data_IF_775518214882
#
_entry.id   IF_775518214882
#
_cell.length_a   1.000
_cell.length_b   1.000
_cell.length_c   1.000
_cell.angle_alpha   90.00
_cell.angle_beta   90.00
_cell.angle_gamma   90.00
#
_symmetry.space_group_name_H-M   'P 1'
#
loop_
_entity.id
_entity.type
_entity.pdbx_description
1 polymer ?
#
# COMPACT_ATOMS: atom_id res chain seq x y z
N UNK A 1 -6.06 15.66 15.06
CA UNK A 1 -7.25 16.29 14.53
C UNK A 1 -8.52 15.53 15.57
N UNK A 2 -9.37 16.58 15.93
CA UNK A 2 -10.39 16.10 16.63
C UNK A 2 -11.79 15.92 15.92
N UNK A 3 -12.57 15.26 16.33
CA UNK A 3 -13.93 15.07 16.09
C UNK A 3 -14.71 16.50 15.32
N UNK A 4 -13.73 17.44 15.71
CA UNK A 4 -14.44 18.59 15.69
C UNK A 4 -14.56 18.67 13.69
N UNK A 5 -12.73 18.27 13.33
CA UNK A 5 -12.97 18.09 11.67
C UNK A 5 -13.59 17.56 11.25
N UNK A 6 -13.90 16.44 11.55
CA UNK A 6 -14.51 15.26 10.78
C UNK A 6 -16.14 15.38 10.83
N UNK A 7 -16.63 16.26 12.02
CA UNK A 7 -17.99 17.05 12.01
C UNK A 7 -18.35 17.84 10.72
N UNK A 8 -16.82 18.88 10.53
CA UNK A 8 -17.30 19.59 9.70
C UNK A 8 -17.52 19.66 7.83
N UNK A 9 -16.20 18.13 7.96
CA UNK A 9 -16.39 17.93 6.88
C UNK A 9 -17.86 16.80 6.61
N UNK A 10 -18.24 16.40 7.45
CA UNK A 10 -19.63 15.34 7.13
C UNK A 10 -20.82 16.39 7.44
N UNK A 11 -20.86 18.02 7.39
CA UNK A 11 -21.46 18.49 7.77
C UNK A 11 -22.07 18.68 5.71
N UNK A 12 -20.72 19.30 5.56
CA UNK A 12 -20.52 19.66 3.47
C UNK A 12 -20.86 18.56 2.94
N UNK A 13 -20.89 17.52 3.24
CA UNK A 13 -21.74 16.11 2.48
C UNK A 13 -23.20 16.33 2.66
N UNK A 14 -23.58 16.84 4.12
CA UNK A 14 -25.10 16.78 4.52
C UNK A 14 -25.79 17.57 3.56
N UNK A 15 -24.68 18.58 3.82
CA UNK A 15 -25.62 20.16 2.65
C UNK A 15 -25.71 19.90 2.02
N UNK A 16 -24.92 19.16 1.05
CA UNK A 16 -25.27 18.62 -0.79
C UNK A 16 -26.41 18.00 -1.37
N UNK A 17 -27.01 17.63 0.03
CA UNK A 17 -27.78 16.22 -0.27
C UNK A 17 -29.19 17.56 0.00
N UNK A 18 -30.39 16.75 -0.88
CA UNK A 18 -32.07 17.12 -0.99
C UNK A 18 -32.34 17.20 0.99
N UNK A 19 -33.26 18.36 1.13
CA UNK A 19 -34.07 18.23 2.60
C UNK A 19 -34.34 17.14 3.21
N UNK A 20 -35.13 16.43 2.07
CA UNK A 20 -36.06 15.45 2.40
C UNK A 20 -35.50 14.35 2.77
N UNK A 21 -34.22 13.85 2.26
CA UNK A 21 -33.21 13.26 2.30
C UNK A 21 -32.13 13.27 4.00
N UNK A 22 -31.33 14.30 4.15
CA UNK A 22 -30.67 14.96 5.32
C UNK A 22 -31.55 14.81 6.39
N UNK A 23 -32.54 15.06 6.52
CA UNK A 23 -33.13 15.51 7.49
C UNK A 23 -33.56 14.02 8.04
N UNK A 24 -33.43 12.70 7.66
CA UNK A 24 -33.31 11.32 8.58
C UNK A 24 -31.51 10.62 8.60
N UNK A 25 -30.62 11.85 8.39
CA UNK A 25 -29.56 11.86 8.73
C UNK A 25 -28.88 12.37 10.02
N UNK A 26 -28.80 11.82 10.96
CA UNK A 26 -28.28 12.75 12.20
C UNK A 26 -26.35 12.28 11.97
N UNK A 27 -26.14 13.31 12.97
CA UNK A 27 -24.30 12.83 13.07
C UNK A 27 -23.97 11.25 13.96
N UNK A 28 -24.65 11.45 14.99
CA UNK A 28 -24.47 10.31 15.57
C UNK A 28 -24.51 9.09 15.01
N UNK A 29 -25.34 8.90 13.82
CA UNK A 29 -25.72 7.35 13.01
C UNK A 29 -24.67 7.18 11.97
N UNK A 30 -24.21 8.36 11.79
CA UNK A 30 -23.17 8.62 10.38
C UNK A 30 -21.70 8.60 10.57
N UNK A 31 -21.63 8.03 11.94
CA UNK A 31 -19.99 7.82 12.59
C UNK A 31 -19.30 6.68 11.38
N UNK A 32 -20.27 5.77 11.17
CA UNK A 32 -19.65 4.08 10.80
C UNK A 32 -19.95 3.98 9.09
N UNK A 33 -20.99 4.80 9.29
CA UNK A 33 -21.60 4.84 7.10
C UNK A 33 -20.12 5.29 6.69
N UNK A 34 -19.95 4.83 5.74
CA UNK A 34 -18.82 4.52 4.56
C UNK A 34 -19.78 4.87 3.32
N UNK A 35 -20.84 5.03 2.57
CA UNK A 35 -21.38 5.29 1.53
C UNK A 35 -22.93 5.64 1.88
N UNK A 36 -23.37 6.67 0.96
CA UNK A 36 -24.94 7.05 0.63
C UNK A 36 -24.97 6.81 -0.78
N UNK A 37 -25.57 6.06 -1.51
CA UNK A 37 -26.58 5.44 -2.48
C UNK A 37 -27.52 6.19 -3.02
N UNK A 38 -27.80 6.80 -3.92
CA UNK A 38 -28.98 7.46 -4.68
C UNK A 38 -29.15 6.90 -6.03
N UNK A 39 -29.89 6.11 -6.30
CA UNK A 39 -30.33 5.34 -7.91
C UNK A 39 -31.77 6.07 -8.19
N UNK A 40 -32.02 6.70 -8.99
CA UNK A 40 -33.14 6.83 -9.59
C UNK A 40 -34.08 5.55 -9.35
N UNK A 41 -35.08 5.98 -8.94
CA UNK A 41 -36.40 5.03 -9.09
C UNK A 41 -36.21 3.54 -7.66
N UNK A 42 -35.40 4.26 -6.93
CA UNK A 42 -34.73 3.63 -5.57
C UNK A 42 -34.72 4.16 -4.39
N UNK A 43 -35.36 3.67 -3.31
CA UNK A 43 -35.19 4.69 -1.70
C UNK A 43 -33.60 4.75 -1.42
N UNK A 44 -33.41 5.91 -1.12
CA UNK A 44 -31.98 6.17 -0.85
C UNK A 44 -31.34 5.18 0.10
N UNK A 45 -30.12 4.78 0.04
CA UNK A 45 -28.80 3.79 0.51
C UNK A 45 -28.16 4.38 1.71
N UNK A 46 -27.77 3.70 2.75
CA UNK A 46 -26.65 4.12 3.36
C UNK A 46 -26.02 3.01 3.92
N UNK A 47 -24.67 2.47 3.74
CA UNK A 47 -24.01 1.44 3.92
C UNK A 47 -22.80 1.78 5.04
N UNK A 48 -23.00 0.95 5.58
CA UNK A 48 -22.24 0.89 6.99
C UNK A 48 -20.83 0.37 7.04
N UNK A 49 -20.15 0.19 7.22
CA UNK A 49 -18.40 -0.07 7.64
C UNK A 49 -18.80 -1.87 7.98
N UNK A 50 -19.76 -1.97 8.73
CA UNK A 50 -19.70 -3.32 9.00
C UNK A 50 -20.40 -4.05 7.88
N UNK A 51 -20.98 -3.16 7.09
CA UNK A 51 -21.39 -4.04 5.58
C UNK A 51 -22.91 -4.10 5.73
N UNK A 52 -23.68 -3.53 7.04
CA UNK A 52 -25.21 -3.59 7.01
C UNK A 52 -25.40 -2.37 5.81
N UNK A 53 -27.01 -2.33 5.59
CA UNK A 53 -27.53 -1.20 4.84
C UNK A 53 -28.75 -1.28 4.92
N UNK A 54 -28.80 0.52 4.96
CA UNK A 54 -30.25 0.72 5.77
C UNK A 54 -30.93 1.67 4.72
N UNK A 55 -32.06 1.73 4.33
CA UNK A 55 -32.92 2.69 3.77
C UNK A 55 -33.81 3.66 4.14
N UNK A 56 -33.07 4.87 3.44
CA UNK A 56 -33.98 5.79 4.16
C UNK A 56 -35.78 5.96 3.82
N UNK A 57 -36.59 6.11 4.57
CA UNK A 57 -37.87 5.89 4.24
C UNK A 57 -38.46 7.18 3.78
N UNK A 58 -38.11 7.57 2.52
CA UNK A 58 -38.57 8.68 1.79
C UNK A 58 -38.73 8.14 0.50
N UNK A 59 -39.87 8.34 -0.42
CA UNK A 59 -39.75 8.80 -1.95
C UNK A 59 -38.38 8.30 -1.87
N UNK A 60 -38.41 7.58 -3.47
CA UNK A 60 -37.31 7.17 -4.56
C UNK A 60 -36.91 8.37 -4.89
N UNK A 61 -35.88 7.91 -5.21
CA UNK A 61 -34.77 8.84 -5.69
C UNK A 61 -35.34 9.64 -7.21
N UNK A 62 -35.34 10.85 -7.52
CA UNK A 62 -35.36 11.39 -8.87
C UNK A 62 -34.60 12.23 -9.65
N UNK A 63 -35.14 12.76 -10.58
CA UNK A 63 -34.34 13.41 -11.47
C UNK A 63 -33.78 14.53 -10.47
N UNK A 64 -34.74 15.36 -10.21
CA UNK A 64 -34.58 16.63 -8.85
C UNK A 64 -33.29 16.24 -7.61
N UNK A 65 -33.93 15.06 -7.73
CA UNK A 65 -32.50 14.85 -6.32
C UNK A 65 -30.89 14.81 -7.01
N UNK A 66 -31.05 13.71 -7.78
CA UNK A 66 -29.89 13.92 -8.54
C UNK A 66 -29.19 15.35 -9.04
N UNK A 67 -30.12 16.54 -9.84
CA UNK A 67 -29.52 17.52 -10.63
C UNK A 67 -29.52 18.48 -8.65
N UNK A 68 -30.25 18.68 -8.05
CA UNK A 68 -30.06 19.17 -6.81
C UNK A 68 -28.64 19.15 -6.29
N UNK A 69 -28.06 17.43 -6.31
CA UNK A 69 -26.77 17.61 -5.92
C UNK A 69 -25.51 17.94 -6.93
N UNK A 70 -25.45 17.40 -8.00
CA UNK A 70 -25.04 17.70 -9.33
C UNK A 70 -24.74 19.46 -9.47
N UNK A 71 -25.53 20.17 -9.20
CA UNK A 71 -25.52 21.37 -9.07
C UNK A 71 -24.49 22.35 -7.80
N UNK A 72 -24.57 21.85 -6.69
CA UNK A 72 -23.43 21.62 -5.53
C UNK A 72 -22.10 20.78 -5.54
N UNK A 73 -21.45 20.24 -6.54
CA UNK A 73 -20.56 19.46 -6.45
C UNK A 73 -20.04 19.94 -8.03
N UNK A 74 -18.62 19.64 -8.12
CA UNK A 74 -17.47 20.23 -8.66
C UNK A 74 -18.02 19.53 -10.18
N UNK A 75 -17.44 19.89 -11.20
CA UNK A 75 -17.76 18.83 -12.49
C UNK A 75 -17.33 17.66 -12.16
N UNK A 76 -17.53 16.33 -12.69
CA UNK A 76 -17.37 15.23 -12.66
C UNK A 76 -16.16 15.19 -13.89
N UNK A 77 -14.82 14.74 -13.58
CA UNK A 77 -13.99 14.07 -14.33
C UNK A 77 -14.30 13.24 -15.64
N UNK A 78 -13.77 12.83 -16.23
CA UNK A 78 -13.51 12.09 -17.08
C UNK A 78 -14.06 10.21 -16.89
N UNK A 79 -13.43 10.27 -15.40
CA UNK A 79 -13.58 8.86 -14.81
C UNK A 79 -14.98 8.88 -13.82
N UNK A 80 -15.93 9.83 -14.05
CA UNK A 80 -17.24 10.51 -13.38
C UNK A 80 -17.20 10.46 -11.96
N UNK A 81 -15.91 10.82 -11.75
CA UNK A 81 -15.72 11.33 -10.07
C UNK A 81 -15.65 12.38 -9.90
N UNK A 82 -16.59 13.23 -8.52
CA UNK A 82 -16.37 14.74 -8.18
C UNK A 82 -15.99 14.50 -6.82
N UNK A 83 -15.61 15.75 -6.29
CA UNK A 83 -15.50 15.92 -4.78
C UNK A 83 -16.12 17.01 -4.04
N UNK A 84 -16.13 17.33 -3.22
CA UNK A 84 -16.51 18.87 -2.56
C UNK A 84 -15.54 19.37 -1.67
N UNK A 85 -14.86 20.73 -2.42
CA UNK A 85 -14.09 21.29 -2.17
C UNK A 85 -13.73 21.26 -0.54
N UNK A 86 -12.30 21.07 -0.08
CA UNK A 86 -11.96 21.39 1.04
C UNK A 86 -12.56 20.25 1.82
N UNK A 87 -12.53 18.69 1.52
CA UNK A 87 -13.11 17.71 2.09
C UNK A 87 -12.29 16.04 1.44
N UNK A 88 -13.07 15.62 1.94
CA UNK A 88 -12.27 14.10 1.93
C UNK A 88 -13.18 13.07 1.06
N UNK A 89 -14.81 13.57 1.22
CA UNK A 89 -15.44 13.21 0.24
C UNK A 89 -15.46 13.05 -1.29
N UNK A 90 -15.81 12.12 -1.89
CA UNK A 90 -15.88 11.44 -3.41
C UNK A 90 -17.15 11.55 -3.56
N UNK A 91 -17.93 12.22 -4.52
CA UNK A 91 -18.84 11.40 -5.17
C UNK A 91 -18.49 10.66 -7.18
N UNK A 92 -19.64 9.71 -7.11
CA UNK A 92 -19.00 9.19 -8.16
C UNK A 92 -20.59 8.81 -8.67
N UNK A 93 -20.58 9.25 -10.15
CA UNK A 93 -21.49 9.09 -10.99
C UNK A 93 -21.53 8.28 -11.08
N UNK A 94 -22.94 7.44 -11.77
CA UNK A 94 -23.95 6.40 -13.03
C UNK A 94 -24.35 6.77 -13.99
N UNK A 95 -24.02 6.58 -15.25
CA UNK A 95 -24.66 7.89 -16.92
C UNK A 95 -25.11 6.09 -17.14
N UNK A 96 -26.16 6.90 -17.94
CA UNK A 96 -27.28 6.36 -18.65
C UNK A 96 -26.44 6.04 -20.10
N UNK A 97 -27.11 5.21 -20.97
CA UNK A 97 -26.56 5.26 -22.08
C UNK A 97 -26.05 6.55 -23.03
N UNK A 98 -26.82 7.30 -22.88
CA UNK A 98 -27.28 8.93 -23.55
C UNK A 98 -26.37 10.12 -22.59
N UNK A 99 -25.47 9.32 -21.34
CA UNK A 99 -24.38 10.31 -21.01
C UNK A 99 -25.09 10.76 -19.69
N UNK A 100 -26.52 10.90 -19.09
CA UNK A 100 -27.25 11.48 -18.19
C UNK A 100 -27.17 10.78 -16.97
N UNK A 101 -27.07 11.49 -16.19
CA UNK A 101 -26.02 11.05 -14.20
C UNK A 101 -27.78 9.76 -13.72
N UNK A 102 -28.21 8.92 -13.23
CA UNK A 102 -29.25 8.14 -13.31
C UNK A 102 -28.58 7.86 -11.41
N UNK A 103 -27.47 7.70 -11.09
CA UNK A 103 -27.16 7.57 -9.89
C UNK A 103 -26.09 8.31 -9.43
N UNK A 104 -26.26 7.92 -8.13
CA UNK A 104 -24.67 8.96 -7.21
C UNK A 104 -24.69 7.94 -6.06
N UNK A 105 -22.93 7.39 -5.95
CA UNK A 105 -22.56 6.93 -5.07
C UNK A 105 -21.71 8.06 -3.61
N UNK A 106 -22.27 8.90 -2.82
CA UNK A 106 -21.26 9.56 -2.16
C UNK A 106 -20.63 8.99 -0.77
N UNK A 107 -18.70 9.07 -1.10
CA UNK A 107 -18.19 7.76 -0.55
C UNK A 107 -18.07 8.69 1.12
N UNK A 108 -18.17 8.70 1.95
CA UNK A 108 -17.05 9.20 3.54
C UNK A 108 -16.27 9.46 3.38
N UNK A 109 -15.16 10.45 3.42
CA UNK A 109 -13.88 10.39 3.52
C UNK A 109 -13.51 10.88 5.00
N UNK A 110 -12.31 9.78 5.80
CA UNK A 110 -11.90 10.61 6.90
C UNK A 110 -10.93 10.17 7.20
N UNK A 111 -10.02 11.07 8.09
CA UNK A 111 -9.07 11.06 8.38
C UNK A 111 -8.30 10.41 9.70
N UNK A 112 -7.56 9.38 9.11
CA UNK A 112 -7.03 8.23 10.37
C UNK A 112 -5.71 8.83 10.75
N UNK A 113 -5.54 8.67 11.80
CA UNK A 113 -4.06 9.37 12.23
C UNK A 113 -3.65 8.35 13.47
N UNK A 114 -2.14 8.73 13.19
CA UNK A 114 -1.26 7.50 13.98
C UNK A 114 -0.84 6.26 13.01
N UNK A 115 -1.39 6.03 11.92
CA UNK A 115 -0.81 5.13 11.13
C UNK A 115 0.39 4.93 10.44
N UNK A 116 0.90 5.60 10.51
CA UNK A 116 2.71 5.59 10.43
C UNK A 116 3.34 5.53 11.84
N UNK A 117 2.92 5.43 12.81
CA UNK A 117 3.99 5.32 13.97
C UNK A 117 5.24 4.41 14.04
N UNK A 118 4.75 3.36 13.69
CA UNK A 118 5.78 2.23 13.73
C UNK A 118 6.63 2.44 12.27
N UNK A 119 7.01 3.67 11.29
CA UNK A 119 7.72 3.89 10.63
C UNK A 119 8.49 5.29 10.56
N UNK A 120 7.88 6.07 11.33
CA UNK A 120 8.38 7.22 11.68
C UNK A 120 10.04 7.66 11.66
N UNK A 121 10.82 6.22 12.07
CA UNK A 121 12.01 6.45 11.81
C UNK A 121 12.67 6.42 10.62
N UNK A 122 12.09 6.24 9.64
CA UNK A 122 12.10 5.94 7.98
C UNK A 122 12.29 7.47 7.46
N UNK A 123 11.07 7.97 8.12
CA UNK A 123 11.05 9.20 7.58
C UNK A 123 12.34 10.01 7.81
N UNK A 124 12.89 10.16 8.54
CA UNK A 124 13.88 10.32 9.76
C UNK A 124 15.32 10.29 8.67
N UNK A 125 15.56 9.58 7.98
CA UNK A 125 16.50 8.99 7.44
C UNK A 125 16.87 9.96 5.94
N UNK A 126 15.84 10.46 5.70
CA UNK A 126 16.26 11.26 4.29
C UNK A 126 16.22 10.32 3.10
N UNK A 127 15.26 9.00 3.32
CA UNK A 127 15.53 7.54 1.96
C UNK A 127 14.62 7.50 1.89
N UNK A 128 14.26 7.62 0.36
CA UNK A 128 13.01 7.33 -0.90
C UNK A 128 12.30 6.03 -0.55
N UNK A 129 10.92 6.52 -0.18
CA UNK A 129 10.58 5.12 0.31
C UNK A 129 8.94 4.69 -0.48
N UNK A 130 8.78 3.48 -1.10
CA UNK A 130 7.59 2.74 -1.89
C UNK A 130 6.84 2.05 -1.26
N UNK A 131 5.29 2.55 -1.21
CA UNK A 131 4.26 1.98 -0.47
C UNK A 131 3.53 0.74 -1.88
N UNK A 132 3.33 -0.78 -1.40
CA UNK A 132 2.84 -1.69 -2.19
C UNK A 132 1.68 -1.77 -1.34
N UNK A 133 0.61 -2.66 -1.66
CA UNK A 133 -0.32 -2.99 -1.05
C UNK A 133 -1.89 -3.55 -1.90
N UNK A 134 -2.53 -3.96 -1.41
CA UNK A 134 -4.09 -4.49 -2.28
C UNK A 134 -4.57 -2.79 -1.64
N UNK A 135 -5.77 -2.60 -3.48
CA UNK A 135 -6.95 -1.14 -2.43
C UNK A 135 -7.66 -1.13 -1.28
N UNK A 136 -7.38 -0.31 -0.70
CA UNK A 136 -8.27 0.20 0.46
C UNK A 136 -7.40 -0.66 1.57
N UNK A 137 -6.29 -1.13 1.27
CA UNK A 137 -5.48 -1.19 2.59
C UNK A 137 -4.89 0.50 3.42
N UNK A 138 -5.30 1.55 2.63
CA UNK A 138 -4.62 3.00 3.40
C UNK A 138 -3.68 3.34 2.50
N UNK A 139 -3.33 3.28 1.68
CA UNK A 139 -2.14 3.63 1.17
C UNK A 139 -2.06 5.18 1.18
N UNK A 140 -2.87 5.67 0.77
CA UNK A 140 -3.36 7.30 0.57
C UNK A 140 -3.47 7.74 2.03
N UNK A 141 -4.33 6.84 3.21
CA UNK A 141 -3.58 7.17 4.59
C UNK A 141 -2.32 7.29 5.12
N UNK A 142 -1.44 6.54 4.49
CA UNK A 142 -0.23 6.79 4.95
C UNK A 142 0.41 7.75 4.35
N UNK A 143 0.36 7.88 3.29
CA UNK A 143 0.92 9.10 2.25
C UNK A 143 0.27 10.42 2.83
N UNK A 144 -1.10 10.36 3.37
CA UNK A 144 -1.67 11.89 3.98
C UNK A 144 -0.57 12.08 5.11
N UNK A 145 -0.80 11.06 6.18
CA UNK A 145 -0.20 11.70 7.35
C UNK A 145 1.00 11.36 7.16
N UNK A 146 2.27 11.24 6.14
CA UNK A 146 4.02 11.18 6.25
C UNK A 146 3.87 12.93 5.66
N UNK A 147 2.99 13.35 4.62
CA UNK A 147 3.11 14.56 4.12
C UNK A 147 2.86 15.26 5.13
N UNK A 148 2.09 15.11 5.84
CA UNK A 148 1.76 16.01 7.10
C UNK A 148 3.03 15.70 8.15
N UNK A 149 3.45 14.73 8.59
CA UNK A 149 4.35 14.53 9.36
C UNK A 149 5.88 15.46 8.90
N UNK A 150 6.00 15.09 7.33
CA UNK A 150 7.26 16.07 7.14
C UNK A 150 7.04 17.46 7.27
N UNK A 151 6.10 17.61 6.54
CA UNK A 151 5.98 19.56 6.59
C UNK A 151 5.69 20.19 8.12
N UNK A 152 4.96 19.58 8.60
CA UNK A 152 4.73 20.23 9.94
C UNK A 152 5.49 19.61 11.22
N UNK A 153 5.95 18.62 11.32
CA UNK A 153 6.71 18.31 12.36
C UNK A 153 8.29 18.36 12.02
N UNK A 154 9.11 18.00 10.83
CA UNK A 154 10.02 18.20 10.24
C UNK A 154 10.64 18.93 9.72
N UNK A 155 9.45 20.06 9.31
CA UNK A 155 9.55 21.43 8.29
C UNK A 155 10.36 21.16 7.37
N UNK A 156 9.75 20.08 6.77
CA UNK A 156 10.36 19.96 5.20
C UNK A 156 9.54 20.87 4.35
N UNK A 157 10.24 20.89 3.37
CA UNK A 157 9.11 21.93 2.56
C UNK A 157 8.78 20.58 1.19
N UNK A 158 7.24 20.34 1.85
CA UNK A 158 6.99 18.24 1.01
C UNK A 158 5.92 19.74 -0.32
N UNK A 159 6.05 18.73 -1.33
CA UNK A 159 5.07 19.01 -2.03
C UNK A 159 4.42 17.71 -3.08
N UNK A 160 2.58 17.83 -2.77
CA UNK A 160 1.89 16.63 -2.72
C UNK A 160 2.05 16.95 -4.08
N UNK A 161 1.86 15.65 -4.82
CA UNK A 161 1.46 15.79 -6.39
C UNK A 161 0.13 14.55 -6.72
N UNK A 162 -1.04 15.33 -6.37
CA UNK A 162 -2.32 14.40 -6.05
C UNK A 162 -2.79 14.46 -7.72
N UNK A 163 -2.80 13.57 -8.14
CA UNK A 163 -3.48 13.04 -9.85
C UNK A 163 -5.17 12.70 -9.90
N UNK A 164 -5.53 11.94 -8.51
CA UNK A 164 -6.30 11.57 -8.04
C UNK A 164 -7.62 12.26 -7.14
N UNK A 165 -6.41 14.09 -6.65
CA UNK A 165 -7.40 13.79 -5.46
C UNK A 165 -7.84 13.31 -4.45
N UNK A 166 -6.83 12.06 -4.13
CA UNK A 166 -7.58 11.18 -2.77
C UNK A 166 -6.04 11.67 -1.75
N UNK A 167 -4.97 12.34 -2.20
CA UNK A 167 -4.48 11.99 -0.20
C UNK A 167 -4.88 13.40 0.06
N UNK A 168 -5.16 14.79 -0.81
CA UNK A 168 -5.00 16.09 -0.46
C UNK A 168 -6.94 16.91 -0.64
N UNK A 169 -7.18 16.11 -0.85
CA UNK A 169 -9.06 15.90 -1.20
C UNK A 169 -8.99 16.92 -2.44
N UNK A 170 -10.64 17.45 -2.83
CA UNK A 170 -10.62 18.12 -4.09
C UNK A 170 -10.81 19.27 -3.70
N UNK A 171 -10.99 20.21 -4.78
CA UNK A 171 -10.90 21.51 -5.05
C UNK A 171 -9.32 22.08 -4.77
N UNK A 172 -9.41 23.72 -5.13
CA UNK A 172 -8.35 24.77 -5.04
C UNK A 172 -7.82 24.54 -3.18
N UNK A 173 -8.91 24.35 -2.49
CA UNK A 173 -8.05 24.66 -1.24
C UNK A 173 -7.74 22.97 -0.56
N UNK A 174 -6.28 22.85 -0.36
CA UNK A 174 -6.03 21.34 0.37
C UNK A 174 -6.98 21.47 1.45
N UNK A 175 -7.40 19.95 1.83
CA UNK A 175 -8.18 19.29 3.10
C UNK A 175 -6.77 19.20 4.62
N UNK A 176 -6.73 20.22 5.49
CA UNK A 176 -6.57 20.24 6.60
C UNK A 176 -5.44 19.41 7.19
N UNK A 177 -6.03 18.38 6.85
CA UNK A 177 -5.01 16.92 7.20
C UNK A 177 -3.93 16.62 6.46
N UNK A 178 -3.38 17.16 5.43
CA UNK A 178 -2.34 17.64 4.81
C UNK A 178 -1.24 18.46 5.77
N UNK A 179 -1.44 19.17 6.59
CA UNK A 179 -0.72 20.22 7.33
C UNK A 179 -0.33 21.58 6.47
N UNK A 180 0.55 21.83 6.12
CA UNK A 180 1.51 22.36 5.36
C UNK A 180 2.19 22.12 4.06
N UNK A 181 2.21 20.88 4.20
CA UNK A 181 2.42 20.31 2.66
C UNK A 181 0.96 21.08 1.63
N UNK A 182 2.19 21.61 0.37
CA UNK A 182 1.62 22.12 -1.05
C UNK A 182 1.14 21.32 -1.86
N UNK A 183 -0.23 21.04 -2.09
CA UNK A 183 -0.73 20.52 -3.10
C UNK A 183 -0.27 20.85 -4.38
N UNK A 184 -0.05 19.74 -5.37
CA UNK A 184 0.25 20.35 -6.88
C UNK A 184 -0.96 19.18 -7.70
N UNK A 185 -2.00 19.50 -8.17
CA UNK A 185 -3.03 18.97 -8.81
C UNK A 185 -2.57 18.96 -10.42
N UNK A 186 -2.25 17.53 -10.67
CA UNK A 186 -1.46 17.71 -12.34
C UNK A 186 -2.45 16.45 -12.77
N UNK A 187 -3.11 16.80 -14.00
CA UNK A 187 -3.86 15.79 -14.84
C UNK A 187 -3.15 14.83 -15.88
N UNK A 188 -2.00 15.08 -15.72
CA UNK A 188 -0.66 14.36 -16.56
C UNK A 188 0.56 14.02 -15.70
N UNK A 189 1.23 13.28 -15.73
CA UNK A 189 2.48 13.22 -15.21
C UNK A 189 3.86 14.54 -15.22
N UNK A 190 3.41 15.53 -15.60
CA UNK A 190 4.45 16.76 -15.37
C UNK A 190 4.84 16.97 -14.11
N UNK A 191 5.56 15.89 -14.00
CA UNK A 191 6.49 16.22 -12.52
C UNK A 191 7.68 17.65 -12.21
N UNK A 192 8.48 17.16 -13.67
CA UNK A 192 9.45 18.44 -14.01
C UNK A 192 9.24 19.63 -13.56
N UNK A 193 7.43 19.81 -13.60
CA UNK A 193 6.66 21.67 -12.70
C UNK A 193 6.68 21.33 -11.39
N UNK A 194 6.93 20.31 -10.72
CA UNK A 194 6.82 20.64 -8.93
C UNK A 194 8.75 21.10 -8.73
N UNK A 195 9.64 20.51 -9.50
CA UNK A 195 11.19 21.00 -9.21
C UNK A 195 11.04 22.48 -9.05
N UNK A 196 10.11 23.59 -9.88
CA UNK A 196 10.09 24.88 -10.11
C UNK A 196 9.70 25.44 -8.43
N UNK A 197 8.93 24.19 -7.37
CA UNK A 197 9.04 24.47 -5.88
C UNK A 197 9.99 24.31 -5.15
N UNK A 198 10.92 24.05 -5.57
CA UNK A 198 12.31 23.71 -4.72
C UNK A 198 12.10 22.51 -3.59
N UNK A 199 11.31 21.42 -3.42
CA UNK A 199 10.48 20.62 -2.27
C UNK A 199 11.80 19.53 -2.30
N UNK A 200 11.76 19.27 -0.56
CA UNK A 200 13.03 18.64 -0.28
C UNK A 200 12.20 16.95 -0.37
N UNK A 201 11.19 16.89 -0.29
CA UNK A 201 9.72 15.65 -0.38
C UNK A 201 9.25 15.91 -1.25
N UNK A 202 8.66 14.86 -2.04
CA UNK A 202 7.68 14.71 -3.27
C UNK A 202 7.00 13.53 -2.76
N UNK A 203 5.73 14.01 -2.15
CA UNK A 203 4.50 12.73 -2.22
C UNK A 203 3.85 12.68 -3.48
N UNK A 204 3.65 11.14 -4.11
CA UNK A 204 3.24 11.10 -4.78
C UNK A 204 2.24 9.91 -4.92
N UNK A 205 0.85 10.18 -5.55
CA UNK A 205 -0.10 9.45 -5.18
C UNK A 205 -0.39 8.15 -5.44
N UNK A 206 -0.05 8.10 -6.73
CA UNK A 206 0.36 6.35 -7.76
C UNK A 206 0.97 6.99 -8.72
N UNK A 207 1.79 5.58 -8.78
CA UNK A 207 2.75 5.25 -10.33
C UNK A 207 2.21 4.22 -10.40
N UNK A 208 1.70 4.65 -11.87
CA UNK A 208 0.78 3.10 -12.58
C UNK A 208 1.27 3.33 -13.96
N UNK A 209 2.22 4.31 -14.72
CA UNK A 209 2.80 4.47 -15.73
C UNK A 209 4.37 4.08 -16.01
N UNK A 210 4.79 3.84 -17.37
CA UNK A 210 6.00 4.36 -17.73
C UNK A 210 6.94 5.39 -17.14
N UNK A 211 6.33 6.32 -17.96
CA UNK A 211 6.19 7.97 -18.19
C UNK A 211 6.81 8.04 -16.40
N UNK A 212 5.25 7.71 -15.67
CA UNK A 212 5.63 7.99 -14.28
C UNK A 212 6.76 7.70 -13.45
N UNK A 213 6.82 6.41 -14.25
CA UNK A 213 8.31 6.09 -13.27
C UNK A 213 9.59 6.02 -13.34
N UNK A 214 9.83 6.65 -14.43
CA UNK A 214 10.83 7.35 -15.62
C UNK A 214 11.02 8.90 -14.56
N UNK A 215 9.71 9.78 -14.40
CA UNK A 215 10.03 10.84 -14.16
C UNK A 215 10.48 10.93 -12.42
N UNK A 216 9.63 9.50 -11.55
CA UNK A 216 9.75 8.99 -10.62
C UNK A 216 11.75 9.30 -10.08
N UNK A 217 12.00 8.57 -11.21
CA UNK A 217 13.44 8.45 -11.29
C UNK A 217 14.16 9.64 -11.38
N UNK A 218 14.06 10.34 -12.72
CA UNK A 218 14.18 11.53 -12.58
C UNK A 218 14.84 12.56 -11.31
N UNK A 219 13.97 13.06 -10.68
CA UNK A 219 13.66 13.05 -9.60
C UNK A 219 14.52 12.48 -8.47
N UNK A 220 14.43 11.12 -7.95
CA UNK A 220 15.22 10.73 -7.24
C UNK A 220 17.02 11.03 -7.56
N UNK A 221 17.56 10.61 -8.41
CA UNK A 221 18.62 10.96 -9.20
C UNK A 221 19.26 12.17 -9.36
N UNK A 222 18.57 13.12 -8.53
CA UNK A 222 18.52 15.01 -8.08
C UNK A 222 18.41 15.08 -6.64
N UNK A 223 18.29 13.76 -5.97
CA UNK A 223 18.70 14.01 -4.68
C UNK A 223 17.17 14.72 -3.79
N UNK A 224 16.17 14.81 -4.29
CA UNK A 224 14.48 15.07 -3.70
C UNK A 224 14.19 13.46 -3.53
N UNK A 225 13.78 13.53 -1.81
CA UNK A 225 13.13 12.60 -1.31
C UNK A 225 11.79 11.85 -1.93
N UNK A 226 11.82 11.08 -2.83
CA UNK A 226 10.05 10.44 -2.79
C UNK A 226 9.64 9.46 -2.11
N UNK A 227 8.14 9.71 -1.98
CA UNK A 227 7.44 9.25 -1.46
C UNK A 227 6.18 8.63 -2.06
N UNK A 228 6.42 7.24 -2.43
CA UNK A 228 5.08 7.22 -3.58
C UNK A 228 4.10 5.76 -3.11
N UNK A 229 3.09 5.42 -3.97
CA UNK A 229 2.81 4.28 -4.07
C UNK A 229 2.80 3.86 -5.68
N UNK A 230 2.67 2.58 -5.63
CA UNK A 230 2.48 2.04 -6.66
C UNK A 230 1.54 0.80 -7.15
N UNK A 231 1.39 0.77 -8.80
CA UNK A 231 0.36 -0.50 -9.03
C UNK A 231 0.98 -1.53 -8.65
N UNK A 232 0.54 -2.95 -7.52
CA UNK A 232 1.18 -3.73 -7.46
C UNK A 232 0.94 -4.03 -5.52
N UNK A 233 1.24 -5.50 -5.75
CA UNK A 233 0.52 -5.89 -4.16
C UNK A 233 1.73 -6.52 -3.22
N UNK A 234 2.71 -6.37 -3.90
CA UNK A 234 4.04 -6.68 -3.42
C UNK A 234 5.38 -6.62 -4.34
N UNK A 235 6.60 -6.42 -3.34
CA UNK A 235 7.56 -6.32 -4.01
C UNK A 235 7.97 -7.47 -5.18
N UNK A 236 7.55 -8.78 -5.35
CA UNK A 236 7.25 -9.33 -6.46
C UNK A 236 6.58 -8.90 -7.74
N UNK A 237 5.33 -8.59 -7.18
CA UNK A 237 4.57 -8.53 -8.43
C UNK A 237 5.67 -7.27 -8.89
N UNK A 238 5.81 -6.01 -8.39
CA UNK A 238 6.74 -5.00 -8.96
C UNK A 238 7.36 -5.42 -9.43
N UNK A 239 8.36 -6.34 -9.30
CA UNK A 239 9.92 -6.90 -10.06
C UNK A 239 9.36 -7.56 -11.61
N UNK A 240 8.36 -8.30 -11.47
CA UNK A 240 7.35 -8.93 -12.87
C UNK A 240 6.82 -7.82 -13.51
N UNK A 241 6.59 -6.93 -13.10
CA UNK A 241 5.65 -5.63 -14.28
C UNK A 241 6.98 -4.48 -14.70
N UNK A 242 6.62 -5.09 -15.56
CA UNK A 242 7.62 -4.31 -16.80
C UNK A 242 7.63 -3.21 -17.13
N UNK A 243 6.25 -2.30 -16.69
CA UNK A 243 6.08 -0.94 -16.98
C UNK A 243 6.97 -0.57 -15.66
N UNK A 244 6.90 -0.59 -14.57
CA UNK A 244 6.94 -0.40 -13.19
C UNK A 244 8.21 -1.03 -12.48
N UNK A 245 9.44 -2.10 -12.68
CA UNK A 245 10.10 -2.62 -12.76
C UNK A 245 11.48 -1.54 -12.03
N UNK A 246 11.45 -0.78 -13.04
CA UNK A 246 12.69 0.36 -12.89
C UNK A 246 12.32 1.10 -11.89
N UNK A 247 11.12 1.12 -10.67
CA UNK A 247 11.40 1.71 -9.66
C UNK A 247 12.48 1.08 -8.92
N UNK A 248 12.68 -0.28 -9.23
CA UNK A 248 13.34 -1.52 -8.24
C UNK A 248 14.50 -1.65 -8.95
N UNK A 249 14.80 -0.30 -9.53
CA UNK A 249 16.23 -0.90 -10.54
C UNK A 249 16.34 -1.60 -12.12
N UNK A 250 14.51 -2.00 -12.28
CA UNK A 250 14.63 -2.48 -13.64
C UNK A 250 15.18 -4.00 -13.40
N UNK A 251 15.17 -4.76 -14.56
CA UNK A 251 15.32 -6.51 -14.51
C UNK A 251 16.18 -7.05 -16.08
N UNK A 252 17.35 -6.77 -15.95
CA UNK A 252 17.86 -7.41 -17.15
C UNK A 252 18.09 -9.27 -17.07
N UNK A 253 18.27 -9.90 -18.33
CA UNK A 253 18.84 -11.13 -18.49
C UNK A 253 19.95 -10.81 -18.79
N UNK A 254 21.05 -11.62 -18.28
CA UNK A 254 22.89 -11.93 -18.06
C UNK A 254 22.72 -13.56 -19.08
N UNK A 255 23.70 -13.60 -19.88
CA UNK A 255 24.33 -14.54 -19.89
C UNK A 255 25.68 -14.93 -19.35
N UNK A 256 25.53 -15.54 -18.57
CA UNK A 256 26.76 -16.02 -18.03
C UNK A 256 28.17 -17.12 -19.07
N UNK A 257 29.15 -16.75 -18.47
CA UNK A 257 30.34 -17.54 -19.04
C UNK A 257 30.32 -18.81 -18.37
N UNK A 258 30.26 -20.24 -19.20
CA UNK A 258 30.68 -21.19 -18.52
C UNK A 258 30.96 -21.69 -17.01
N UNK A 259 31.97 -21.29 -17.15
CA UNK A 259 32.89 -20.99 -15.74
C UNK A 259 32.54 -20.27 -14.75
N UNK A 260 31.37 -19.15 -15.02
CA UNK A 260 30.72 -18.38 -13.81
C UNK A 260 29.47 -18.78 -13.64
N UNK A 261 28.80 -19.37 -14.41
CA UNK A 261 27.78 -20.39 -14.14
C UNK A 261 27.72 -21.70 -13.71
N UNK A 262 29.22 -22.31 -13.58
CA UNK A 262 29.26 -23.31 -12.70
C UNK A 262 29.99 -22.94 -11.52
N UNK A 263 30.38 -21.90 -11.17
CA UNK A 263 30.72 -21.78 -10.12
C UNK A 263 29.52 -20.67 -8.90
N UNK A 264 28.56 -20.55 -9.68
CA UNK A 264 27.23 -19.98 -8.82
C UNK A 264 26.36 -20.98 -8.51
N UNK A 265 26.49 -22.40 -9.76
CA UNK A 265 25.61 -23.57 -9.84
C UNK A 265 24.44 -22.96 -9.74
N UNK A 266 24.34 -22.16 -11.02
CA UNK A 266 22.99 -21.35 -11.76
C UNK A 266 22.84 -21.95 -12.76
N UNK A 267 22.06 -21.53 -13.46
CA UNK A 267 21.46 -21.72 -15.16
C UNK A 267 21.99 -20.10 -15.87
N UNK A 268 23.08 -20.35 -16.90
CA UNK A 268 23.57 -19.75 -17.99
C UNK A 268 22.81 -18.35 -18.40
N UNK A 269 21.56 -18.64 -18.22
CA UNK A 269 20.87 -17.04 -17.92
C UNK A 269 20.42 -16.82 -16.76
N UNK A 270 20.61 -15.68 -16.24
CA UNK A 270 20.22 -15.17 -14.74
C UNK A 270 19.71 -13.87 -14.94
N UNK A 271 18.07 -13.92 -14.01
CA UNK A 271 17.67 -12.15 -14.18
C UNK A 271 19.25 -11.27 -12.93
N UNK A 272 19.04 -10.43 -13.39
CA UNK A 272 20.07 -9.46 -12.48
C UNK A 272 19.84 -7.69 -12.49
N UNK A 273 19.26 -6.76 -11.15
CA UNK A 273 19.09 -6.01 -11.20
C UNK A 273 20.09 -5.06 -11.96
N UNK A 274 19.24 -4.28 -13.51
CA UNK A 274 20.23 -3.37 -13.94
C UNK A 274 20.77 -2.18 -13.44
N UNK A 275 20.09 -1.64 -12.68
CA UNK A 275 20.77 -0.21 -12.22
C UNK A 275 20.49 -0.34 -10.52
N UNK A 276 20.45 1.15 -9.95
CA UNK A 276 19.91 1.20 -8.57
C UNK A 276 18.50 1.57 -8.47
N UNK A 277 18.01 1.21 -7.38
CA UNK A 277 16.67 1.35 -7.45
C UNK A 277 16.08 2.83 -7.16
N UNK A 278 15.23 3.21 -7.63
CA UNK A 278 14.22 4.83 -7.22
C UNK A 278 14.08 4.69 -6.09
N UNK A 279 13.70 4.22 -5.10
CA UNK A 279 13.49 4.20 -3.86
C UNK A 279 14.20 2.66 -2.88
N UNK A 280 14.56 3.53 -1.92
CA UNK A 280 15.68 2.87 -1.17
C UNK A 280 14.96 1.55 0.19
N UNK A 281 13.69 2.02 0.39
CA UNK A 281 12.75 1.26 1.15
C UNK A 281 11.74 1.03 0.51
N UNK A 282 11.27 -0.74 0.38
CA UNK A 282 10.00 -0.37 0.23
C UNK A 282 9.02 -1.07 1.39
N UNK A 283 7.86 -0.65 1.43
CA UNK A 283 6.82 -1.12 2.61
C UNK A 283 6.24 -2.13 1.63
N UNK A 284 5.26 -3.16 2.50
CA UNK A 284 4.56 -3.49 1.55
C UNK A 284 3.00 -3.21 2.89
N UNK A 285 1.92 -3.18 2.81
CA UNK A 285 0.63 -2.97 3.57
C UNK A 285 0.05 -4.30 3.44
N UNK A 286 0.34 -5.45 4.66
CA UNK A 286 0.15 -6.24 4.07
C UNK A 286 -1.87 -6.28 4.55
N UNK A 287 -1.95 -5.49 5.86
CA UNK A 287 -3.26 -4.95 6.77
C UNK A 287 -3.37 -3.43 6.97
N UNK A 288 -4.23 -3.14 7.34
CA UNK A 288 -4.21 -1.70 7.91
C UNK A 288 -3.76 -1.73 8.99
N UNK A 289 -3.17 -2.45 9.91
CA UNK A 289 -1.89 -2.66 11.00
C UNK A 289 -0.69 -3.03 10.91
N UNK A 290 -0.46 -3.91 9.83
CA UNK A 290 0.39 -4.72 9.87
C UNK A 290 1.44 -4.40 8.31
N UNK A 291 2.54 -4.07 8.50
CA UNK A 291 3.26 -3.44 7.53
C UNK A 291 4.86 -4.26 7.51
N UNK A 292 5.26 -4.68 5.97
CA UNK A 292 6.18 -5.96 5.93
C UNK A 292 7.02 -4.52 5.28
N UNK A 293 8.55 -4.03 5.88
CA UNK A 293 9.29 -3.31 5.27
C UNK A 293 10.81 -4.09 4.81
N UNK A 294 11.01 -3.54 3.66
CA UNK A 294 12.25 -3.83 2.85
C UNK A 294 13.23 -2.44 3.19
N UNK A 295 13.97 -2.47 4.41
CA UNK A 295 15.13 -1.52 4.43
C UNK A 295 15.92 -0.62 3.59
N UNK A 296 16.54 -2.25 2.60
CA UNK A 296 17.27 -2.01 1.45
C UNK A 296 16.51 -3.31 0.34
N UNK A 297 16.50 -2.33 -0.70
CA UNK A 297 15.13 -2.36 -1.83
C UNK A 297 16.10 -3.22 -2.98
N UNK A 298 17.75 -2.47 -3.31
CA UNK A 298 18.88 -3.08 -4.08
C UNK A 298 19.13 -5.00 -3.63
N UNK A 299 19.29 -4.88 -2.06
CA UNK A 299 19.12 -6.12 -1.60
C UNK A 299 18.28 -6.84 -1.70
N UNK A 300 17.02 -6.66 -1.35
CA UNK A 300 15.88 -7.36 -1.55
C UNK A 300 15.95 -7.98 -2.92
N UNK A 301 15.59 -6.82 -3.83
CA UNK A 301 15.60 -7.06 -5.09
C UNK A 301 16.14 -8.38 -5.67
N UNK A 302 17.74 -8.28 -5.42
CA UNK A 302 18.85 -9.14 -5.65
C UNK A 302 18.40 -10.80 -5.13
N UNK A 303 17.71 -10.57 -3.89
CA UNK A 303 17.24 -12.27 -3.20
C UNK A 303 16.43 -12.62 -4.05
N UNK A 304 15.21 -11.92 -4.36
CA UNK A 304 13.96 -12.37 -4.97
C UNK A 304 14.49 -12.70 -6.06
N UNK A 305 15.25 -12.25 -7.31
CA UNK A 305 16.10 -12.72 -8.45
C UNK A 305 16.49 -14.20 -8.55
N UNK A 306 17.66 -13.81 -7.18
CA UNK A 306 17.91 -15.32 -6.81
C UNK A 306 17.44 -16.23 -6.30
N UNK A 307 15.89 -16.11 -5.91
CA UNK A 307 15.11 -16.94 -5.37
C UNK A 307 15.33 -17.43 -4.45
N UNK A 308 16.11 -16.58 -3.30
CA UNK A 308 16.53 -16.62 -2.07
C UNK A 308 15.53 -16.27 -0.97
N UNK A 309 15.38 -16.83 -0.17
CA UNK A 309 14.60 -16.40 0.68
C UNK A 309 14.62 -14.86 1.70
N UNK A 310 13.64 -14.45 1.76
CA UNK A 310 14.00 -12.76 1.84
C UNK A 310 12.70 -12.30 2.93
N UNK A 311 13.52 -11.80 4.08
CA UNK A 311 12.31 -11.47 5.37
C UNK A 311 12.36 -10.00 5.57
N UNK A 312 11.09 -9.50 4.99
CA UNK A 312 10.93 -8.07 5.91
C UNK A 312 11.25 -8.09 7.09
N UNK A 313 10.92 -6.74 7.30
CA UNK A 313 10.55 -6.70 8.86
C UNK A 313 9.87 -6.01 9.12
N UNK A 314 8.48 -7.17 9.47
CA UNK A 314 7.81 -7.00 10.13
C UNK A 314 7.38 -5.84 11.44
N UNK A 315 6.41 -4.62 10.85
CA UNK A 315 5.74 -3.27 11.73
C UNK A 315 4.82 -3.96 12.25
N UNK A 316 3.93 -3.49 13.24
CA UNK A 316 2.49 -3.03 13.39
C UNK A 316 2.42 -1.76 14.50
N UNK A 317 0.95 -1.11 13.57
CA UNK A 317 0.64 0.18 14.08
C UNK A 317 -0.17 -0.25 15.88
N UNK A 318 0.56 -0.06 16.33
CA UNK A 318 0.12 -0.42 17.98
C UNK A 318 0.09 1.31 18.70
N UNK A 319 -1.48 1.80 19.08
CA UNK A 319 -1.83 2.46 19.97
C UNK A 319 -0.93 2.64 21.37
N UNK A 320 0.14 1.82 21.61
CA UNK A 320 1.36 2.26 22.37
C UNK A 320 2.75 1.95 21.79
N UNK A 321 3.24 2.53 21.06
CA UNK A 321 4.69 3.10 20.47
C UNK A 321 5.85 1.69 20.77
N UNK A 322 5.21 0.71 21.03
CA UNK A 322 6.44 -0.85 20.93
C UNK A 322 6.17 -1.60 19.77
N UNK A 323 7.58 -1.17 19.00
CA UNK A 323 7.93 -1.73 17.75
C UNK A 323 8.11 -3.65 18.06
N UNK A 324 6.70 -3.96 17.66
CA UNK A 324 7.33 -5.45 17.90
C UNK A 324 7.49 -6.19 16.95
N UNK A 325 8.48 -6.80 17.16
CA UNK A 325 9.64 -7.45 15.91
C UNK A 325 8.51 -9.05 16.38
N UNK A 326 7.51 -9.08 15.34
CA UNK A 326 6.60 -10.04 15.31
C UNK A 326 7.14 -10.98 14.20
N UNK A 327 7.43 -11.88 14.53
CA UNK A 327 7.85 -13.63 13.24
C UNK A 327 7.31 -13.32 11.99
N UNK A 328 8.25 -13.27 11.36
CA UNK A 328 7.30 -13.06 10.00
C UNK A 328 7.42 -13.85 9.53
N UNK A 329 5.55 -14.17 8.96
CA UNK A 329 5.02 -15.38 8.04
C UNK A 329 5.88 -15.64 7.00
N UNK A 330 6.57 -16.77 7.21
CA UNK A 330 7.31 -17.32 5.80
C UNK A 330 6.25 -17.23 4.42
N UNK A 331 6.68 -16.08 3.51
CA UNK A 331 5.98 -15.76 2.27
C UNK A 331 5.57 -17.53 1.80
N UNK A 332 4.81 -17.58 1.28
CA UNK A 332 3.68 -18.74 0.70
C UNK A 332 4.73 -19.66 -0.03
N UNK A 333 6.31 -18.74 -0.28
CA UNK A 333 6.83 -19.49 -1.33
C UNK A 333 7.90 -20.18 -0.59
N UNK A 334 7.67 -21.19 0.43
CA UNK A 334 8.49 -22.17 0.51
C UNK A 334 7.63 -23.70 -0.26
N UNK A 335 7.86 -23.73 -1.15
CA UNK A 335 7.74 -25.15 -2.20
C UNK A 335 9.09 -25.93 -1.93
N UNK A 336 10.18 -24.32 -2.23
CA UNK A 336 11.67 -25.50 -2.31
C UNK A 336 11.88 -26.01 -1.17
N UNK A 337 11.29 -25.50 0.11
CA UNK A 337 11.83 -26.08 1.28
C UNK A 337 10.72 -27.21 1.98
N UNK A 338 9.64 -26.96 1.93
CA UNK A 338 8.85 -28.07 2.03
C UNK A 338 8.64 -28.96 1.08
N UNK A 339 9.16 -29.13 0.07
CA UNK A 339 9.02 -29.59 -1.14
C UNK A 339 10.64 -30.50 -0.84
N UNK A 340 11.47 -30.17 -0.42
CA UNK A 340 12.89 -30.42 0.20
C UNK A 340 12.55 -31.04 1.10
N UNK A 341 12.06 -30.93 2.44
CA UNK A 341 11.52 -31.43 3.53
C UNK A 341 10.90 -33.16 3.22
N UNK A 342 9.70 -32.46 2.63
CA UNK A 342 8.91 -33.90 1.77
C UNK A 342 9.67 -34.70 1.11
N UNK A 343 10.88 -34.34 -0.11
CA UNK A 343 11.40 -35.20 -0.68
C UNK A 343 12.93 -35.94 0.53
N UNK A 344 12.92 -35.34 1.60
CA UNK A 344 13.85 -36.07 2.34
C UNK A 344 12.69 -36.85 3.46
N UNK A 345 11.22 -36.74 3.61
CA UNK A 345 10.76 -38.29 4.53
C UNK A 345 10.41 -39.04 2.98
N UNK A 346 10.24 -38.62 1.37
CA UNK A 346 10.05 -39.84 0.62
C UNK A 346 11.86 -40.68 0.34
N UNK A 347 12.92 -40.37 1.33
CA UNK A 347 14.27 -41.10 0.94
C UNK A 347 14.21 -41.49 2.50
N UNK A 348 13.79 -41.26 3.23
CA UNK A 348 13.86 -41.77 4.88
C UNK A 348 14.11 -43.86 4.75
N UNK A 349 13.23 -43.97 4.32
CA UNK A 349 13.32 -45.73 4.31
C UNK A 349 15.05 -46.45 3.74
N UNK A 350 15.97 -45.88 3.55
CA UNK A 350 17.29 -45.62 3.48
C UNK A 350 18.36 -44.95 4.35
N UNK A 351 18.60 -45.22 5.80
CA UNK A 351 19.47 -44.03 6.50
C UNK A 351 20.79 -43.82 5.52
N UNK A 352 21.44 -44.44 5.41
CA UNK A 352 22.48 -44.60 4.65
C UNK A 352 23.43 -43.57 3.54
N UNK A 353 22.14 -42.78 2.39
CA UNK A 353 22.44 -42.59 1.46
C UNK A 353 22.36 -40.71 1.58
N UNK A 354 22.28 -40.51 3.07
CA UNK A 354 22.25 -39.13 2.39
C UNK A 354 23.81 -38.38 2.96
N UNK A 355 24.42 -38.38 2.08
CA UNK A 355 25.28 -37.79 1.68
C UNK A 355 25.27 -35.76 1.70
N UNK A 356 24.90 -35.09 2.83
CA UNK A 356 25.23 -33.84 2.65
C UNK A 356 26.71 -33.11 2.71
N UNK A 357 26.91 -32.03 1.72
CA UNK A 357 28.26 -31.72 1.83
C UNK A 357 28.69 -30.59 2.93
N UNK A 358 27.57 -30.65 3.81
CA UNK A 358 28.28 -30.25 5.40
C UNK A 358 27.83 -31.24 5.84
N UNK A 359 29.09 -31.24 7.21
CA UNK A 359 28.77 -32.47 8.24
C UNK A 359 27.84 -31.58 9.23
N UNK A 360 26.99 -32.94 9.08
CA UNK A 360 25.92 -32.48 10.53
C UNK A 360 25.95 -32.13 11.43
N UNK A 361 27.44 -31.96 12.17
CA UNK A 361 27.13 -31.62 13.45
C UNK A 361 27.14 -30.25 12.95
N UNK A 362 28.06 -29.26 11.83
CA UNK A 362 28.06 -28.21 11.58
C UNK A 362 26.79 -27.26 11.35
N UNK A 363 25.88 -28.41 10.41
CA UNK A 363 23.92 -27.67 10.83
C UNK A 363 23.36 -27.40 12.18
N UNK A 364 23.50 -28.66 13.11
CA UNK A 364 23.17 -28.48 14.15
C UNK A 364 23.57 -27.63 15.22
N UNK A 365 25.15 -27.26 15.25
CA UNK A 365 25.26 -26.16 16.38
C UNK A 365 24.87 -24.75 15.71
N UNK A 366 24.74 -24.41 13.68
CA UNK A 366 23.99 -23.52 13.42
C UNK A 366 22.86 -23.01 13.99
N UNK A 367 21.71 -24.63 13.99
CA UNK A 367 20.58 -23.98 14.47
C UNK A 367 20.46 -24.11 15.37
N UNK A 368 21.37 -24.51 16.94
CA UNK A 368 21.56 -24.22 17.82
C UNK A 368 21.52 -22.76 18.65
N UNK A 369 22.33 -22.10 17.77
CA UNK A 369 22.52 -20.62 17.83
C UNK A 369 20.99 -20.12 17.42
N UNK A 370 20.13 -20.29 17.22
CA UNK A 370 19.05 -19.17 17.17
C UNK A 370 18.01 -19.76 18.36
N UNK A 371 18.00 -18.90 19.18
CA UNK A 371 17.36 -19.05 20.46
C UNK A 371 15.51 -19.11 20.25
N UNK A 372 15.10 -19.12 19.09
CA UNK A 372 13.39 -20.07 18.84
C UNK A 372 13.81 -20.33 17.46
N UNK A 373 13.48 -21.49 16.95
CA UNK A 373 12.71 -22.37 15.78
C UNK A 373 11.37 -21.87 15.76
N UNK A 374 10.58 -21.50 14.43
CA UNK A 374 9.62 -21.26 14.32
C UNK A 374 8.91 -22.67 13.07
N UNK A 375 8.30 -23.38 13.88
CA UNK A 375 7.70 -24.02 12.78
C UNK A 375 6.73 -24.02 12.43
N UNK A 376 6.24 -22.97 11.01
CA UNK A 376 5.00 -22.33 10.58
C UNK A 376 4.61 -23.60 9.54
N UNK A 377 3.00 -23.85 9.70
CA UNK A 377 2.13 -24.41 8.22
C UNK A 377 2.70 -26.53 7.91
N UNK A 378 3.66 -26.76 9.06
CA UNK A 378 4.20 -28.33 9.33
C UNK A 378 3.08 -29.04 9.60
N UNK A 379 2.63 -30.23 9.25
CA UNK A 379 1.44 -30.94 10.42
C UNK A 379 2.52 -31.29 11.30
N UNK A 380 1.58 -31.84 12.80
CA UNK A 380 2.46 -31.92 14.21
C UNK A 380 3.02 -32.95 13.92
N UNK A 381 3.03 -34.10 13.47
CA UNK A 381 3.70 -35.17 13.34
C UNK A 381 5.13 -34.81 12.29
N UNK A 382 5.47 -33.55 11.51
CA UNK A 382 6.72 -33.15 10.59
C UNK A 382 7.45 -32.60 11.94
N UNK A 383 6.51 -31.44 12.49
CA UNK A 383 7.18 -30.66 13.79
C UNK A 383 7.63 -31.38 14.64
N UNK A 384 6.99 -32.57 15.26
CA UNK A 384 7.50 -33.27 15.86
C UNK A 384 8.72 -34.09 15.99
N UNK A 385 9.00 -34.77 14.65
CA UNK A 385 10.25 -35.14 14.46
C UNK A 385 11.40 -34.31 13.89
N UNK A 386 10.88 -32.85 13.69
CA UNK A 386 12.09 -32.12 13.55
C UNK A 386 12.84 -31.81 14.50
N UNK A 387 11.91 -31.51 15.83
CA UNK A 387 12.40 -31.11 17.25
C UNK A 387 13.04 -32.15 17.92
N UNK A 388 12.43 -33.63 17.80
CA UNK A 388 13.38 -34.81 18.08
C UNK A 388 14.82 -35.20 17.68
N UNK A 389 14.55 -35.19 16.51
CA UNK A 389 16.47 -34.92 15.17
C UNK A 389 17.18 -34.25 15.94
N UNK A 390 16.87 -32.46 16.17
CA UNK A 390 17.68 -31.53 16.40
C UNK A 390 17.70 -31.61 17.87
N UNK A 391 17.39 -32.46 18.82
CA UNK A 391 17.33 -31.98 20.21
C UNK A 391 17.15 -31.20 20.87
N UNK A 392 16.17 -30.69 20.48
CA UNK A 392 15.27 -29.17 20.77
C UNK A 392 14.61 -29.61 22.16
N UNK A 393 14.62 -29.34 22.92
CA UNK A 393 13.66 -29.49 23.81
C UNK A 393 11.93 -28.13 23.65
N UNK A 394 10.81 -28.54 24.04
CA UNK A 394 10.11 -27.89 23.56
C UNK A 394 9.16 -27.01 24.42
#
# INVERSE_FOLDING_TARGET
MSNLQFQNDLEKLVEILPQRIRQHLSYEKMEDVIEIVLDIGRPPEIRHADGKIEYIDVTNVDYEDISYITSRVQEFTSDNRSGIPGTLHRISAIRNRQGKIVGLTCRIGRVVTGTISCIKDFCLQNKSILFLGRPGVGKTTKLREIARLMADELKKRVVIVDTSNEIAGDGDTPHPAVGHARRMQVRQPEYQKVENHTPEVIVVDEIGTEAEAQAARTIAERGVMLIATAHGNSLESLIKNPTLSDLVGGIQSVTLGDDEAKRRSSQKTVLEREKQPTFDIVIEILDRNTLAVYKDTAEAVDYILRGWPIRPELRKVDKAYEFSQAPTPVPARVPNVIDKINALDNKIEHPESLKFSFSRQKYVEEVKKFKKIYLYAVSRSIAEKVIERLDLNA
#
